data_IF_015605634072
#
_entry.id   IF_015605634072
#
_cell.length_a   1.000
_cell.length_b   1.000
_cell.length_c   1.000
_cell.angle_alpha   90.00
_cell.angle_beta   90.00
_cell.angle_gamma   90.00
#
_symmetry.space_group_name_H-M   'P 1'
#
loop_
_entity.id
_entity.type
_entity.pdbx_description
1 polymer ?
#
# COMPACT_ATOMS: atom_id res chain seq x y z
N UNK A 1 -10.58 -23.89 -48.08
CA UNK A 1 -9.94 -22.72 -47.69
C UNK A 1 -10.29 -22.43 -46.23
N UNK A 2 -9.66 -23.10 -45.33
CA UNK A 2 -9.55 -22.97 -43.68
C UNK A 2 -9.01 -22.45 -43.24
N UNK A 3 -9.21 -20.61 -43.44
CA UNK A 3 -8.17 -19.70 -43.11
C UNK A 3 -8.85 -18.48 -42.61
N UNK A 4 -10.05 -18.62 -41.73
CA UNK A 4 -10.77 -17.48 -41.16
C UNK A 4 -11.42 -18.05 -39.84
N UNK A 5 -10.36 -18.55 -39.23
CA UNK A 5 -10.64 -18.61 -37.53
C UNK A 5 -9.56 -18.25 -36.85
N UNK A 6 -8.90 -17.19 -36.73
CA UNK A 6 -7.51 -16.74 -35.88
C UNK A 6 -7.55 -15.31 -36.12
N UNK A 7 -8.49 -14.94 -35.72
CA UNK A 7 -8.33 -13.14 -35.53
C UNK A 7 -9.18 -12.65 -34.33
N UNK A 8 -9.56 -13.46 -32.94
CA UNK A 8 -10.69 -12.93 -32.06
C UNK A 8 -9.98 -12.95 -30.89
N UNK A 9 -8.19 -13.25 -31.16
CA UNK A 9 -7.64 -12.96 -29.77
C UNK A 9 -6.38 -11.84 -29.29
N UNK A 10 -6.38 -11.07 -30.83
CA UNK A 10 -5.60 -9.97 -31.28
C UNK A 10 -6.32 -8.47 -30.69
N UNK A 11 -7.51 -8.52 -31.07
CA UNK A 11 -8.55 -7.47 -30.68
C UNK A 11 -8.55 -7.39 -29.15
N UNK A 12 -8.98 -8.61 -28.08
CA UNK A 12 -9.40 -8.44 -27.03
C UNK A 12 -7.53 -7.53 -26.16
N UNK A 13 -7.01 -7.41 -27.08
CA UNK A 13 -5.20 -7.14 -26.05
C UNK A 13 -5.35 -5.66 -27.35
N UNK A 14 -5.84 -5.28 -28.09
CA UNK A 14 -6.07 -3.67 -28.08
C UNK A 14 -6.90 -2.94 -27.77
N UNK A 15 -8.16 -3.32 -27.09
CA UNK A 15 -9.09 -3.03 -25.98
C UNK A 15 -8.43 -2.38 -24.57
N UNK A 16 -7.63 -3.74 -24.01
CA UNK A 16 -7.11 -3.45 -22.62
C UNK A 16 -6.30 -2.43 -22.56
N UNK A 17 -5.20 -2.18 -23.51
CA UNK A 17 -4.23 -1.85 -24.02
C UNK A 17 -4.75 0.12 -23.73
N UNK A 18 -5.53 0.30 -24.59
CA UNK A 18 -6.27 1.64 -24.72
C UNK A 18 -7.07 2.55 -23.09
N UNK A 19 -7.47 1.76 -22.38
CA UNK A 19 -8.49 2.02 -21.65
C UNK A 19 -7.27 2.93 -20.56
N UNK A 20 -6.46 2.34 -19.90
CA UNK A 20 -5.46 2.77 -18.92
C UNK A 20 -4.76 4.28 -19.39
N UNK A 21 -4.38 4.15 -20.44
CA UNK A 21 -4.28 5.46 -21.31
C UNK A 21 -4.93 6.56 -21.26
N UNK A 22 -6.11 5.90 -21.88
CA UNK A 22 -7.00 7.08 -21.58
C UNK A 22 -7.16 7.66 -20.03
N UNK A 23 -7.52 6.86 -19.23
CA UNK A 23 -7.53 7.12 -17.72
C UNK A 23 -5.90 8.06 -17.29
N UNK A 24 -5.00 7.94 -17.73
CA UNK A 24 -3.93 8.45 -17.67
C UNK A 24 -3.66 9.77 -18.20
N UNK A 25 -4.15 9.74 -19.45
CA UNK A 25 -4.27 11.34 -20.59
C UNK A 25 -5.29 12.36 -19.36
N UNK A 26 -6.49 11.95 -19.22
CA UNK A 26 -7.40 12.57 -18.11
C UNK A 26 -6.75 13.04 -16.91
N UNK A 27 -6.40 12.19 -15.87
CA UNK A 27 -5.21 12.67 -14.96
C UNK A 27 -4.39 13.77 -15.10
N UNK A 28 -3.48 13.77 -16.47
CA UNK A 28 -2.71 14.91 -16.94
C UNK A 28 -3.45 16.27 -17.18
N UNK A 29 -4.63 15.71 -17.10
CA UNK A 29 -5.20 16.85 -17.68
C UNK A 29 -6.88 17.82 -17.29
N UNK A 30 -7.09 16.61 -15.95
CA UNK A 30 -7.55 17.61 -15.14
C UNK A 30 -7.25 17.27 -13.85
N UNK A 31 -7.20 18.63 -13.05
CA UNK A 31 -7.11 18.64 -11.57
C UNK A 31 -7.84 18.80 -10.67
N UNK A 32 -8.63 18.32 -10.86
CA UNK A 32 -10.46 17.96 -10.25
C UNK A 32 -10.50 16.72 -9.28
N UNK A 33 -10.56 16.68 -7.82
CA UNK A 33 -10.47 15.77 -6.72
C UNK A 33 -10.99 14.64 -6.86
N UNK A 34 -12.40 14.47 -7.99
CA UNK A 34 -13.65 14.09 -8.20
C UNK A 34 -12.71 12.94 -9.43
N UNK A 35 -12.14 13.91 -10.47
CA UNK A 35 -11.46 13.38 -11.94
C UNK A 35 -10.61 12.39 -11.32
N UNK A 36 -9.48 12.93 -10.25
CA UNK A 36 -8.28 12.04 -9.73
C UNK A 36 -8.94 10.74 -8.72
N UNK A 37 -9.63 10.99 -7.84
CA UNK A 37 -10.07 9.90 -7.03
C UNK A 37 -10.66 8.85 -7.96
N UNK A 38 -11.72 8.81 -9.11
CA UNK A 38 -12.41 8.08 -10.16
C UNK A 38 -10.78 7.34 -10.92
N UNK A 39 -10.35 8.59 -11.61
CA UNK A 39 -9.22 7.88 -12.42
C UNK A 39 -7.76 6.71 -11.32
N UNK A 40 -7.94 7.24 -9.89
CA UNK A 40 -7.21 6.87 -9.46
C UNK A 40 -7.63 5.33 -9.01
N UNK A 41 -9.36 5.04 -8.72
CA UNK A 41 -10.42 4.03 -8.56
C UNK A 41 -10.29 3.03 -9.94
N UNK A 42 -10.13 3.64 -10.71
CA UNK A 42 -10.37 2.45 -12.23
C UNK A 42 -8.57 2.26 -12.49
N UNK A 43 -7.78 2.92 -12.24
CA UNK A 43 -5.96 1.83 -11.88
C UNK A 43 -6.21 1.29 -11.15
N UNK A 44 -6.67 1.51 -10.10
CA UNK A 44 -6.45 0.31 -8.70
C UNK A 44 -7.19 -0.89 -9.51
N UNK A 45 -8.60 -1.03 -9.89
CA UNK A 45 -9.00 -1.52 -10.20
C UNK A 45 -8.23 -2.58 -11.28
N UNK A 46 -8.01 -2.09 -12.47
CA UNK A 46 -7.62 -2.54 -13.78
C UNK A 46 -6.12 -3.37 -13.09
N UNK A 47 -5.50 -2.52 -12.10
CA UNK A 47 -4.20 -3.28 -11.96
C UNK A 47 -4.15 -4.66 -10.79
N UNK A 48 -5.64 -4.70 -10.66
CA UNK A 48 -5.46 -6.16 -9.87
C UNK A 48 -4.74 -7.59 -10.04
N UNK A 49 -4.74 -6.96 -11.68
CA UNK A 49 -4.23 -8.47 -12.47
C UNK A 49 -2.72 -7.73 -12.50
N UNK A 50 -1.61 -8.77 -12.20
CA UNK A 50 -0.42 -8.34 -12.28
C UNK A 50 -0.30 -8.12 -13.75
N UNK A 51 -0.41 -8.41 -14.74
CA UNK A 51 0.03 -8.41 -15.84
C UNK A 51 -0.28 -7.06 -16.28
N UNK A 52 -1.39 -6.19 -16.03
CA UNK A 52 -2.10 -5.07 -16.12
C UNK A 52 -1.52 -3.83 -14.94
N UNK A 53 -1.05 -4.48 -14.02
CA UNK A 53 0.05 -3.24 -13.16
C UNK A 53 1.33 -3.32 -14.12
N UNK A 54 2.08 -4.18 -14.60
CA UNK A 54 3.01 -3.99 -15.28
C UNK A 54 3.16 -3.33 -16.29
N UNK A 55 1.48 -3.20 -17.14
CA UNK A 55 1.63 -2.83 -18.45
C UNK A 55 1.54 -1.17 -18.15
N UNK A 56 0.46 -0.95 -17.02
CA UNK A 56 0.02 0.55 -16.79
C UNK A 56 1.32 1.36 -15.87
N UNK A 57 2.50 0.44 -15.12
CA UNK A 57 3.89 0.42 -14.81
C UNK A 57 4.45 0.95 -15.84
N UNK A 58 5.00 0.35 -16.62
CA UNK A 58 5.26 0.75 -18.22
C UNK A 58 5.13 1.77 -18.82
N UNK A 59 3.36 2.54 -18.92
CA UNK A 59 2.75 3.37 -19.36
C UNK A 59 3.28 4.58 -18.90
N UNK A 60 4.21 4.60 -17.54
CA UNK A 60 4.35 5.86 -16.54
C UNK A 60 3.23 6.20 -15.69
N UNK A 61 2.03 5.19 -15.45
CA UNK A 61 1.11 5.62 -14.61
C UNK A 61 1.57 6.14 -12.96
N UNK A 62 3.07 5.45 -12.81
CA UNK A 62 3.24 5.68 -10.97
C UNK A 62 3.13 7.32 -10.75
N UNK A 63 3.57 8.23 -11.98
CA UNK A 63 3.99 9.75 -11.75
C UNK A 63 2.48 10.39 -11.61
N UNK A 64 1.60 10.48 -12.76
CA UNK A 64 0.05 10.74 -12.88
C UNK A 64 -0.38 10.27 -10.76
N UNK A 65 -0.04 8.69 -10.38
CA UNK A 65 -1.26 8.60 -9.23
C UNK A 65 -0.25 9.22 -8.05
N UNK A 66 0.73 9.38 -7.92
CA UNK A 66 1.67 10.30 -6.89
C UNK A 66 1.59 11.81 -7.10
N UNK A 67 1.08 12.16 -8.11
CA UNK A 67 0.98 13.74 -8.73
C UNK A 67 -0.56 13.83 -7.79
N UNK A 68 -1.46 13.05 -8.27
CA UNK A 68 -2.72 13.47 -7.76
C UNK A 68 -3.11 13.33 -6.32
N UNK A 69 -2.22 12.00 -6.20
CA UNK A 69 -2.15 12.16 -4.04
C UNK A 69 -1.73 13.17 -3.54
N UNK A 70 -0.18 13.55 -4.37
CA UNK A 70 0.06 14.93 -3.69
C UNK A 70 -0.68 16.21 -3.91
N UNK A 71 -1.12 16.68 -4.52
CA UNK A 71 -2.34 17.49 -4.97
C UNK A 71 -3.65 17.41 -4.38
N UNK A 72 -3.70 16.36 -4.11
CA UNK A 72 -5.10 16.11 -2.86
C UNK A 72 -4.78 15.56 -1.48
N UNK A 73 -4.06 15.82 -1.36
CA UNK A 73 -3.39 15.27 0.23
C UNK A 73 -4.16 15.10 0.87
N UNK A 74 -6.03 15.90 0.94
CA UNK A 74 -6.73 15.78 2.47
C UNK A 74 -7.72 14.83 1.95
N UNK A 75 -8.14 14.75 0.39
CA UNK A 75 -9.08 14.02 0.10
C UNK A 75 -8.92 12.58 0.55
N UNK A 76 -10.43 12.04 0.77
CA UNK A 76 -9.73 10.59 1.36
C UNK A 76 -10.22 9.78 0.30
N UNK A 77 -11.19 10.07 -1.00
CA UNK A 77 -11.14 9.12 -1.81
C UNK A 77 -9.60 8.63 -2.82
N UNK A 78 -9.06 10.16 -3.00
CA UNK A 78 -7.94 9.95 -3.48
C UNK A 78 -6.62 9.16 -2.97
N UNK A 79 -6.66 9.73 -1.85
CA UNK A 79 -5.69 9.21 -0.73
C UNK A 79 -6.09 7.68 -0.88
N UNK A 80 -7.14 6.93 -0.88
CA UNK A 80 -7.71 5.75 -0.50
C UNK A 80 -7.35 5.20 -1.68
N UNK A 81 -7.80 5.54 -2.64
CA UNK A 81 -7.63 4.83 -4.29
C UNK A 81 -6.20 4.91 -4.94
N UNK A 82 -5.42 6.20 -4.58
CA UNK A 82 -4.24 6.36 -5.09
C UNK A 82 -3.29 5.24 -3.87
N UNK A 83 -3.33 5.05 -2.90
CA UNK A 83 -2.93 3.77 -2.17
C UNK A 83 -3.16 2.45 -2.21
N UNK A 84 -4.52 2.33 -2.65
CA UNK A 84 -4.47 1.25 -3.14
C UNK A 84 -3.78 0.81 -4.78
N UNK A 85 -3.94 1.31 -5.75
CA UNK A 85 -3.41 1.79 -6.78
C UNK A 85 -1.62 0.88 -6.58
N UNK A 86 -1.58 2.15 -5.90
CA UNK A 86 0.25 1.81 -5.27
C UNK A 86 0.34 0.19 -4.29
N UNK A 87 -0.07 0.19 -4.12
CA UNK A 87 -0.33 -1.15 -3.50
C UNK A 87 -0.42 -2.34 -4.23
N UNK A 88 -1.07 -2.45 -5.74
CA UNK A 88 -1.08 -2.95 -6.89
C UNK A 88 0.42 -3.42 -7.88
N UNK A 89 0.48 -2.01 -7.74
CA UNK A 89 1.85 -1.80 -8.19
C UNK A 89 2.74 -2.44 -7.78
N UNK A 90 2.91 -2.29 -6.53
CA UNK A 90 3.97 -2.64 -5.59
C UNK A 90 4.06 -4.56 -5.64
N UNK A 91 3.08 -4.88 -5.78
CA UNK A 91 2.83 -6.47 -6.46
C UNK A 91 3.84 -6.90 -7.13
N UNK A 92 4.06 -6.09 -8.70
CA UNK A 92 5.33 -6.31 -9.75
C UNK A 92 6.34 -5.97 -9.58
N UNK A 93 7.80 -6.96 -8.91
CA UNK A 93 8.87 -6.34 -8.94
C UNK A 93 9.84 -5.61 -9.11
N UNK A 94 9.41 -5.76 -11.06
CA UNK A 94 10.25 -4.36 -11.26
C UNK A 94 9.63 -3.16 -11.27
N UNK A 95 8.45 -3.20 -10.54
CA UNK A 95 7.96 -1.34 -10.14
C UNK A 95 8.52 -1.04 -8.75
N UNK A 96 9.01 -1.72 -8.07
CA UNK A 96 9.07 -1.94 -6.56
C UNK A 96 10.30 -0.46 -5.98
N UNK A 97 11.58 -0.55 -6.95
CA UNK A 97 12.30 0.16 -7.19
C UNK A 97 12.07 1.47 -7.66
N UNK A 98 11.23 1.75 -8.73
CA UNK A 98 10.88 2.71 -9.21
C UNK A 98 9.63 3.45 -8.44
N UNK A 99 8.88 3.04 -7.67
CA UNK A 99 7.96 3.12 -6.24
C UNK A 99 8.75 4.05 -5.23
N UNK A 100 10.12 3.39 -4.94
CA UNK A 100 10.61 3.85 -4.08
C UNK A 100 11.22 5.04 -4.45
N UNK A 101 12.15 4.98 -5.80
CA UNK A 101 12.61 6.01 -6.17
C UNK A 101 11.70 7.54 -6.59
N UNK A 102 10.43 7.01 -6.80
CA UNK A 102 9.64 7.95 -7.04
C UNK A 102 8.87 8.39 -5.63
N UNK A 103 9.61 8.53 -4.16
CA UNK A 103 9.09 8.67 -3.65
C UNK A 103 7.84 8.17 -2.45
N UNK A 104 7.13 7.31 -3.71
CA UNK A 104 5.97 6.80 -3.22
C UNK A 104 5.79 5.87 -1.80
N UNK A 105 6.59 5.60 -1.24
CA UNK A 105 6.60 4.89 0.38
C UNK A 105 6.74 6.46 1.32
N UNK A 106 7.18 7.53 0.69
CA UNK A 106 6.69 8.55 1.49
C UNK A 106 5.27 9.07 1.60
N UNK A 107 4.92 9.15 0.39
CA UNK A 107 3.23 9.53 -0.23
C UNK A 107 2.20 8.38 0.29
N UNK A 108 2.63 7.28 0.79
CA UNK A 108 1.57 6.44 1.77
C UNK A 108 1.65 6.84 3.23
N UNK A 109 2.99 7.04 3.65
CA UNK A 109 2.81 7.08 4.93
C UNK A 109 2.20 9.02 5.27
N UNK A 110 2.72 9.68 4.41
CA UNK A 110 2.10 11.36 4.71
C UNK A 110 0.46 11.09 4.52
N UNK A 111 0.32 9.99 3.68
CA UNK A 111 -1.61 10.31 3.13
C UNK A 111 -1.91 9.20 4.75
N UNK A 112 -1.45 8.85 5.45
CA UNK A 112 -1.60 7.99 6.79
C UNK A 112 -1.72 8.85 7.91
N UNK A 113 -0.93 9.70 7.74
CA UNK A 113 -0.77 10.90 9.48
C UNK A 113 -1.79 12.01 8.71
N UNK A 114 -2.44 12.09 7.43
CA UNK A 114 -3.27 13.60 7.24
C UNK A 114 -4.56 12.63 7.46
N UNK A 115 -4.57 11.47 6.93
CA UNK A 115 -6.00 11.09 7.09
C UNK A 115 -6.18 9.84 8.05
N UNK A 116 -5.70 9.93 9.22
CA UNK A 116 -5.63 9.21 10.70
C UNK A 116 -6.81 8.40 10.74
N UNK A 117 -7.96 9.07 10.37
CA UNK A 117 -9.89 8.82 11.19
C UNK A 117 -10.34 7.96 9.77
N UNK A 118 -9.76 8.07 8.56
CA UNK A 118 -9.72 6.98 7.43
C UNK A 118 -9.55 5.94 7.42
N UNK A 119 -10.51 4.74 7.99
CA UNK A 119 -9.93 3.35 7.73
C UNK A 119 -9.77 3.08 6.35
N UNK A 120 -10.32 3.27 5.41
CA UNK A 120 -10.17 2.68 4.37
C UNK A 120 -8.87 3.45 3.56
N UNK A 121 -8.22 4.39 4.31
CA UNK A 121 -6.57 4.57 3.33
C UNK A 121 -5.67 3.94 4.85
N UNK A 122 -5.96 3.75 5.61
CA UNK A 122 -5.33 3.02 6.51
C UNK A 122 -5.34 1.74 6.23
N UNK A 123 -6.10 1.08 5.81
CA UNK A 123 -6.23 -0.40 4.98
C UNK A 123 -5.47 -0.33 3.64
N UNK A 124 -5.70 0.24 2.61
CA UNK A 124 -4.85 0.81 1.75
C UNK A 124 -3.52 0.84 2.28
N UNK A 125 -3.30 1.39 2.70
CA UNK A 125 -1.83 2.34 3.00
C UNK A 125 -0.72 0.95 3.78
N UNK A 126 -1.25 0.39 4.95
CA UNK A 126 -0.80 -0.72 5.12
C UNK A 126 -0.70 -1.81 4.86
N UNK A 127 -1.50 -2.26 3.54
CA UNK A 127 -1.75 -3.11 2.70
C UNK A 127 -0.36 -2.75 1.66
N UNK A 128 0.14 -1.61 1.16
CA UNK A 128 0.89 -1.15 0.34
C UNK A 128 2.65 -1.17 0.92
N UNK A 129 2.88 -0.78 2.05
CA UNK A 129 3.87 -0.88 2.84
C UNK A 129 3.83 -2.26 3.05
N UNK A 130 2.92 -3.39 3.23
CA UNK A 130 3.26 -4.82 3.20
C UNK A 130 3.83 -5.07 1.98
N UNK A 131 3.40 -4.89 0.59
CA UNK A 131 4.09 -5.42 -0.06
C UNK A 131 5.49 -5.01 -0.55
N UNK A 132 5.42 -3.44 -0.09
CA UNK A 132 7.01 -2.60 -0.09
C UNK A 132 7.80 -3.38 0.56
N UNK A 133 7.39 -3.42 2.23
CA UNK A 133 8.31 -4.42 2.75
C UNK A 133 8.69 -5.84 2.33
N UNK A 134 8.62 -6.45 1.08
CA UNK A 134 9.19 -7.76 0.63
C UNK A 134 10.39 -7.28 0.18
N UNK A 135 11.05 -6.32 -0.20
CA UNK A 135 12.40 -6.10 -0.64
C UNK A 135 13.03 -5.18 0.57
N UNK A 136 14.38 -5.56 1.06
CA UNK A 136 15.24 -5.13 1.81
C UNK A 136 14.86 -3.73 2.09
N UNK A 137 15.70 -2.99 0.78
CA UNK A 137 15.93 -1.60 0.84
C UNK A 137 14.54 -0.28 1.03
N UNK A 138 13.46 -1.37 0.40
CA UNK A 138 12.42 -0.30 0.64
C UNK A 138 11.93 -0.77 2.50
N UNK A 139 12.53 -2.00 3.02
CA UNK A 139 12.12 -2.23 4.86
C UNK A 139 12.78 -0.52 5.35
N UNK A 140 14.33 -0.75 5.03
CA UNK A 140 15.04 0.23 5.84
C UNK A 140 14.01 1.58 5.31
N UNK A 141 13.62 2.12 3.89
CA UNK A 141 13.13 3.08 3.59
C UNK A 141 12.12 3.28 4.42
N UNK A 142 11.07 2.38 4.63
CA UNK A 142 9.99 2.87 5.56
C UNK A 142 10.19 3.07 6.65
N UNK A 143 11.12 1.95 7.39
CA UNK A 143 11.51 2.45 9.15
C UNK A 143 12.11 3.77 9.04
N UNK A 144 12.85 4.35 8.45
CA UNK A 144 13.78 5.51 8.24
C UNK A 144 12.22 6.78 7.85
N UNK A 145 11.25 6.46 7.18
CA UNK A 145 10.35 7.20 7.25
C UNK A 145 9.19 7.44 8.02
N UNK A 146 9.76 6.75 8.91
CA UNK A 146 8.62 6.78 10.32
C UNK A 146 6.86 5.91 9.88
N UNK A 147 6.96 5.02 8.61
CA UNK A 147 6.00 4.00 8.64
C UNK A 147 5.32 3.27 9.72
N UNK A 148 6.56 2.51 10.59
CA UNK A 148 6.12 1.78 12.04
C UNK A 148 5.59 2.66 12.63
N UNK A 149 5.79 3.96 12.99
CA UNK A 149 4.71 5.04 13.91
C UNK A 149 3.76 5.22 13.54
N UNK A 150 3.60 5.25 11.95
CA UNK A 150 2.40 5.57 11.22
C UNK A 150 1.67 4.15 11.84
N UNK A 151 1.22 2.92 11.02
CA UNK A 151 1.20 2.12 11.47
C UNK A 151 0.49 1.68 13.14
N UNK A 152 1.52 1.78 13.65
CA UNK A 152 1.36 2.18 15.24
C UNK A 152 -0.22 2.76 15.31
N UNK A 153 0.31 3.79 14.88
CA UNK A 153 -1.22 4.58 15.63
C UNK A 153 -2.23 4.70 14.38
N UNK A 154 -2.31 4.09 13.22
CA UNK A 154 -3.48 3.13 12.89
C UNK A 154 -4.23 2.40 13.63
N UNK A 155 -3.02 1.57 13.93
CA UNK A 155 -3.94 0.52 15.02
C UNK A 155 -4.40 0.54 15.96
N UNK A 156 -3.90 1.91 16.87
CA UNK A 156 -4.40 1.94 18.18
C UNK A 156 -5.70 3.10 17.93
N UNK A 157 -5.26 3.59 17.02
CA UNK A 157 -6.93 4.66 16.52
C UNK A 157 -8.31 3.55 15.64
N UNK A 158 -7.85 2.87 15.21
CA UNK A 158 -9.01 1.76 14.30
C UNK A 158 -9.16 0.57 15.19
N UNK A 159 -9.42 0.52 16.26
CA UNK A 159 -8.52 -1.00 17.37
C UNK A 159 -10.17 -1.47 16.77
N UNK A 160 -11.06 -1.56 16.67
CA UNK A 160 -12.01 -2.74 15.78
C UNK A 160 -12.03 -3.05 14.77
N UNK A 161 -11.09 -2.62 13.88
CA UNK A 161 -11.18 -2.33 12.38
C UNK A 161 -10.25 -3.88 11.77
N UNK A 162 -10.68 -4.67 12.08
CA UNK A 162 -9.99 -6.19 11.95
C UNK A 162 -8.70 -5.91 10.62
N UNK A 163 -9.11 -5.69 9.41
CA UNK A 163 -8.21 -5.32 8.34
C UNK A 163 -7.22 -4.52 8.81
N UNK A 164 -6.98 -3.42 9.29
CA UNK A 164 -6.25 -2.11 9.53
C UNK A 164 -5.48 -3.05 10.32
N UNK A 165 -5.90 -4.21 11.72
CA UNK A 165 -4.81 -4.95 12.77
C UNK A 165 -4.39 -5.92 11.77
N UNK A 166 -4.53 -6.55 10.95
CA UNK A 166 -4.06 -7.70 10.53
C UNK A 166 -2.97 -6.73 9.10
N UNK A 167 -3.18 -6.21 8.48
CA UNK A 167 -2.34 -5.81 7.63
C UNK A 167 -1.26 -4.71 8.82
N UNK A 168 -1.46 -3.88 9.34
CA UNK A 168 -0.16 -3.20 10.21
C UNK A 168 0.30 -4.32 10.72
N UNK A 169 0.02 -5.28 11.62
CA UNK A 169 0.67 -6.29 12.07
C UNK A 169 1.69 -7.28 10.62
N UNK A 170 1.27 -7.35 9.79
CA UNK A 170 1.90 -8.47 8.56
C UNK A 170 2.87 -7.00 7.92
N UNK A 171 2.75 -6.10 7.75
CA UNK A 171 3.87 -5.38 7.64
C UNK A 171 4.89 -4.96 8.67
N UNK A 172 4.56 -4.81 9.97
CA UNK A 172 5.53 -4.28 11.08
C UNK A 172 6.41 -5.98 11.25
N UNK A 173 5.63 -7.29 11.33
CA UNK A 173 6.06 -8.30 11.09
C UNK A 173 7.60 -8.64 10.13
N UNK A 174 6.91 -7.83 9.28
CA UNK A 174 8.50 -8.19 8.13
C UNK A 174 9.07 -6.92 8.34
N UNK A 175 8.94 -5.82 8.94
CA UNK A 175 10.05 -4.43 9.45
C UNK A 175 10.53 -4.83 10.73
N UNK A 176 10.29 -5.82 11.49
CA UNK A 176 11.20 -5.45 12.74
C UNK A 176 12.24 -6.90 12.23
N UNK A 177 12.13 -7.34 11.37
CA UNK A 177 13.35 -8.65 10.81
C UNK A 177 15.08 -7.32 10.41
N UNK A 178 14.42 -6.32 10.48
CA UNK A 178 15.48 -5.34 9.99
C UNK A 178 15.85 -4.60 12.04
N UNK A 179 17.07 -4.88 12.61
CA UNK A 179 16.96 -4.63 13.83
C UNK A 179 16.88 -3.26 14.26
N UNK A 180 17.07 -1.77 13.64
CA UNK A 180 16.87 -0.28 13.56
C UNK A 180 15.52 -0.40 13.72
N UNK A 181 15.03 -1.33 13.34
CA UNK A 181 13.22 -0.81 13.40
C UNK A 181 12.51 -1.56 14.78
N UNK A 182 13.24 -2.07 15.30
CA UNK A 182 12.91 -2.71 16.39
C UNK A 182 12.80 -1.90 17.71
N UNK A 183 13.61 -0.84 17.73
CA UNK A 183 13.77 0.24 19.10
C UNK A 183 12.56 1.08 18.50
N UNK A 184 12.46 1.42 17.39
CA UNK A 184 11.39 2.44 16.78
C UNK A 184 10.02 2.00 16.94
N UNK A 185 9.83 0.50 17.45
CA UNK A 185 8.14 -0.10 17.79
C UNK A 185 8.42 -0.09 19.20
N UNK A 186 9.64 -0.14 19.91
CA UNK A 186 9.91 -0.23 21.13
C UNK A 186 9.43 1.45 21.73
N UNK A 187 9.76 1.93 21.13
CA UNK A 187 9.99 3.79 21.85
C UNK A 187 8.57 4.16 21.62
N UNK A 188 7.68 3.40 20.89
CA UNK A 188 6.31 4.46 20.50
C UNK A 188 5.18 3.09 21.18
N UNK A 189 5.19 2.75 22.37
CA UNK A 189 4.85 1.72 22.71
C UNK A 189 4.03 0.38 21.86
N UNK A 190 4.61 0.07 20.94
CA UNK A 190 4.42 -0.88 20.35
C UNK A 190 3.56 -1.89 20.65
N UNK A 191 4.76 -2.55 21.88
CA UNK A 191 4.37 -3.35 22.38
C UNK A 191 2.95 -3.77 23.43
N UNK A 192 2.90 -2.48 23.76
CA UNK A 192 1.32 -2.36 24.47
C UNK A 192 0.30 -2.40 23.32
N UNK A 193 0.19 -1.71 22.52
CA UNK A 193 -0.38 -1.68 21.15
C UNK A 193 -0.63 -3.09 20.59
N UNK A 194 0.81 -3.84 20.67
CA UNK A 194 0.18 -5.26 19.56
C UNK A 194 -0.43 -6.06 21.21
N UNK A 195 -0.34 -6.01 22.33
CA UNK A 195 -1.26 -6.65 23.42
C UNK A 195 -2.40 -6.47 22.96
N UNK A 196 -2.84 -5.13 23.13
CA UNK A 196 -3.91 -4.51 23.43
C UNK A 196 -4.74 -5.07 21.98
N UNK A 197 -4.33 -4.90 20.56
CA UNK A 197 -5.28 -5.35 19.50
C UNK A 197 -5.01 -7.22 19.58
N UNK A 198 -4.23 -7.80 20.37
CA UNK A 198 -4.24 -9.63 20.72
C UNK A 198 -5.16 -9.55 21.57
N UNK A 199 -5.56 -8.72 22.69
CA UNK A 199 -6.53 -9.29 23.63
C UNK A 199 -8.34 -8.50 23.49
N UNK A 200 -8.31 -7.72 21.87
CA UNK A 200 -9.59 -6.83 21.29
C UNK A 200 -9.87 -8.05 20.42
N UNK A 201 -8.60 -8.77 19.92
CA UNK A 201 -9.30 -9.56 18.60
C UNK A 201 -8.40 -11.23 19.44
N UNK A 202 -9.21 -11.59 20.18
CA UNK A 202 -8.60 -12.97 20.95
C UNK A 202 -9.38 -14.14 20.03
N UNK A 203 -10.05 -14.01 18.33
CA UNK A 203 -10.99 -15.06 17.79
C UNK A 203 -10.01 -15.22 17.03
N UNK A 204 -9.29 -13.81 16.31
CA UNK A 204 -8.36 -14.11 15.24
C UNK A 204 -6.58 -14.48 15.47
N UNK A 205 -7.19 -16.32 14.95
CA UNK A 205 -5.50 -16.93 15.29
C UNK A 205 -4.21 -15.42 14.47
N UNK A 206 -4.28 -14.70 13.37
CA UNK A 206 -3.72 -14.28 12.61
C UNK A 206 -3.47 -13.29 13.77
N UNK A 207 -3.78 -12.74 14.41
CA UNK A 207 -3.66 -11.53 15.17
C UNK A 207 -2.57 -11.83 16.66
N UNK A 208 -3.10 -13.06 16.79
CA UNK A 208 -2.69 -14.03 17.65
C UNK A 208 -1.33 -14.12 17.68
N UNK A 209 -1.02 -14.90 16.87
CA UNK A 209 0.33 -15.56 16.33
C UNK A 209 1.26 -14.54 16.11
N UNK A 210 0.73 -13.03 15.17
CA UNK A 210 1.56 -12.26 14.96
C UNK A 210 1.72 -11.59 15.77
N UNK A 211 1.39 -11.27 16.56
CA UNK A 211 1.50 -10.28 17.72
C UNK A 211 2.49 -11.17 18.53
N UNK A 212 2.43 -12.63 19.11
CA UNK A 212 3.67 -13.40 19.93
C UNK A 212 4.24 -13.12 19.01
N UNK A 213 4.55 -13.20 18.05
CA UNK A 213 5.40 -13.46 16.88
C UNK A 213 6.56 -12.20 17.15
N UNK A 214 5.83 -10.91 17.13
CA UNK A 214 6.75 -9.56 17.30
C UNK A 214 7.27 -9.79 18.11
N UNK A 215 6.54 -10.26 19.06
CA UNK A 215 6.81 -9.05 20.77
C UNK A 215 8.36 -10.39 21.19
N UNK A 216 8.48 -11.72 20.59
CA UNK A 216 9.24 -12.00 20.26
C UNK A 216 10.43 -12.26 20.39
N UNK A 217 10.68 -11.58 18.93
CA UNK A 217 11.74 -10.89 18.21
C UNK A 217 11.72 -9.31 18.62
N UNK A 218 10.89 -8.68 19.84
CA UNK A 218 11.29 -7.54 20.51
C UNK A 218 12.27 -7.89 21.51
N UNK A 219 11.92 -8.89 22.03
CA UNK A 219 12.46 -9.47 23.68
C UNK A 219 14.09 -9.81 23.31
N UNK A 220 14.51 -10.27 22.41
CA UNK A 220 15.39 -10.98 22.15
C UNK A 220 16.61 -9.41 21.69
N UNK A 221 16.03 -8.45 21.14
CA UNK A 221 16.44 -7.53 20.86
C UNK A 221 17.03 -6.41 21.89
N UNK A 222 16.37 -6.82 23.05
CA UNK A 222 16.51 -6.11 24.33
C UNK A 222 17.64 -6.69 25.55
N UNK A 223 18.22 -8.10 24.90
CA UNK A 223 19.29 -8.89 25.84
C UNK A 223 20.88 -8.50 24.97
#
# INVERSE_FOLDING_TARGET
>A
NANTIMDLGSSSKRTNNGGFRLVLAAMKLHNDATVQGSACGVLKLLTEQQDHAATVGQAGGLVPILTAMRQHETDKVVQAQGCGALCNLALVDELQTPILNAGGIGMIIVAMRQLEESADVQKHACRALRHLAEDEQNKISIGASGGITAMLRAMDRHVDNTAVQVLALKAIQSLVQIPRNRSTVLHHNGAKIIEKTMSQHSHDKYIETAGWSILEILMEAVE
#
